data_IF_007898925715
#
_entry.id   IF_007898925715
#
_cell.length_a   1.000
_cell.length_b   1.000
_cell.length_c   1.000
_cell.angle_alpha   90.00
_cell.angle_beta   90.00
_cell.angle_gamma   90.00
#
_symmetry.space_group_name_H-M   'P 1'
#
loop_
_entity.id
_entity.type
_entity.pdbx_description
1 polymer ?
#
# COMPACT_ATOMS: atom_id res chain seq x y z
N UNK A 1 -0.25 -6.95 27.85
CA UNK A 1 -0.86 -6.01 26.61
C UNK A 1 -0.30 -6.76 25.24
N UNK A 2 -0.70 -8.00 24.61
CA UNK A 2 -0.19 -8.51 23.18
C UNK A 2 -1.43 -8.05 22.57
N UNK A 3 -2.54 -8.30 22.75
CA UNK A 3 -4.04 -7.39 22.01
C UNK A 3 -3.72 -5.78 21.75
N UNK A 4 -3.98 -5.30 22.19
CA UNK A 4 -3.85 -4.25 21.90
C UNK A 4 -2.64 -3.98 20.96
N UNK A 5 -1.32 -4.31 20.99
CA UNK A 5 -0.51 -4.01 20.22
C UNK A 5 -0.62 -4.81 18.91
N UNK A 6 -1.25 -6.02 18.59
CA UNK A 6 -1.71 -6.35 17.31
C UNK A 6 -2.55 -5.38 16.83
N UNK A 7 -3.71 -5.56 17.41
CA UNK A 7 -5.27 -4.31 17.10
C UNK A 7 -4.52 -2.93 16.53
N UNK A 8 -3.19 -2.12 16.87
CA UNK A 8 -2.10 -0.89 16.98
C UNK A 8 -1.96 -1.53 15.35
N UNK A 9 -0.95 -2.51 15.12
CA UNK A 9 -0.52 -3.35 14.04
C UNK A 9 -1.54 -3.22 12.85
N UNK A 10 -2.62 -3.70 13.08
CA UNK A 10 -3.93 -3.54 12.09
C UNK A 10 -3.99 -2.60 11.82
N UNK A 11 -4.29 -1.48 12.59
CA UNK A 11 -4.87 0.13 12.14
C UNK A 11 -3.78 0.59 11.42
N UNK A 12 -2.09 0.43 11.62
CA UNK A 12 -1.32 1.15 10.77
C UNK A 12 -1.09 0.48 9.76
N UNK A 13 -1.63 -1.11 9.25
CA UNK A 13 -1.50 -1.61 7.94
C UNK A 13 -2.68 -0.86 7.16
N UNK A 14 -4.08 0.06 7.67
CA UNK A 14 -4.98 -0.08 7.17
C UNK A 14 -4.12 1.26 6.69
N UNK A 15 -4.17 2.19 7.68
CA UNK A 15 -3.38 3.29 7.12
C UNK A 15 -2.05 3.56 5.98
N UNK A 16 -1.73 2.99 6.16
CA UNK A 16 -0.39 2.66 4.91
C UNK A 16 -1.31 2.27 3.60
N UNK A 17 -1.88 0.78 3.63
CA UNK A 17 -2.69 0.69 2.56
C UNK A 17 -3.69 1.94 1.61
N UNK A 18 -4.35 2.88 2.63
CA UNK A 18 -5.18 3.71 2.36
C UNK A 18 -3.70 5.43 1.56
N UNK A 19 -2.82 5.10 2.27
CA UNK A 19 -2.19 6.26 1.64
C UNK A 19 -1.47 5.56 0.19
N UNK A 20 -1.35 4.44 0.06
CA UNK A 20 -0.48 4.15 -1.35
C UNK A 20 -1.88 4.31 -2.20
N UNK A 21 -3.15 3.87 -1.78
CA UNK A 21 -4.07 4.13 -2.77
C UNK A 21 -4.31 5.95 -3.39
N UNK A 22 -4.28 6.77 -2.16
CA UNK A 22 -3.89 8.23 -2.08
C UNK A 22 -2.36 8.10 -3.08
N UNK A 23 -1.73 7.94 -3.03
CA UNK A 23 -0.67 7.98 -3.99
C UNK A 23 -0.92 7.40 -5.39
N UNK A 24 -1.74 6.47 -5.50
CA UNK A 24 -1.73 5.91 -7.14
C UNK A 24 -2.80 6.96 -7.63
N UNK A 25 -3.66 7.50 -6.78
CA UNK A 25 -5.15 8.37 -7.26
C UNK A 25 -4.12 10.01 -7.59
N UNK A 26 -3.43 10.41 -6.73
CA UNK A 26 -2.26 11.60 -7.20
C UNK A 26 -1.74 11.61 -8.21
N UNK A 27 -0.66 9.97 -8.58
CA UNK A 27 -0.16 9.88 -9.88
C UNK A 27 -0.74 9.70 -10.97
N UNK A 28 -2.24 9.30 -11.00
CA UNK A 28 -3.07 9.49 -12.12
C UNK A 28 -3.53 10.74 -12.54
N UNK A 29 -4.11 11.65 -11.31
CA UNK A 29 -4.55 12.89 -11.48
C UNK A 29 -3.70 13.87 -11.81
N UNK A 30 -2.46 13.52 -11.63
CA UNK A 30 -1.17 14.84 -11.83
C UNK A 30 -0.65 14.48 -13.56
N UNK A 31 -1.20 13.13 -13.91
CA UNK A 31 -0.45 12.65 -15.31
C UNK A 31 -1.68 13.27 -16.32
N UNK A 32 -2.80 13.08 -16.08
CA UNK A 32 -3.75 13.46 -16.31
C UNK A 32 -3.78 14.90 -16.65
N UNK A 33 -3.90 15.57 -15.81
CA UNK A 33 -3.50 17.51 -16.23
C UNK A 33 -2.39 17.91 -16.15
N UNK A 34 -1.23 17.04 -16.39
CA UNK A 34 -0.11 17.61 -16.79
C UNK A 34 1.21 16.80 -17.34
N UNK A 35 0.91 15.45 -17.48
CA UNK A 35 1.45 14.24 -18.60
C UNK A 35 3.15 14.39 -18.13
N UNK A 36 3.32 14.39 -17.01
CA UNK A 36 4.32 14.37 -16.10
C UNK A 36 4.48 12.84 -15.84
N UNK A 37 3.99 11.72 -16.38
CA UNK A 37 4.99 10.51 -15.74
C UNK A 37 5.28 9.95 -17.11
N UNK A 38 6.77 9.70 -16.80
CA UNK A 38 7.84 9.35 -17.84
C UNK A 38 7.75 7.70 -17.54
N UNK A 39 7.67 6.98 -19.18
CA UNK A 39 7.73 5.21 -19.61
C UNK A 39 8.44 4.74 -18.03
N UNK A 40 8.09 3.98 -17.32
CA UNK A 40 8.50 3.22 -16.28
C UNK A 40 8.47 4.01 -15.10
N UNK A 41 7.61 4.60 -14.76
CA UNK A 41 7.83 5.83 -13.31
C UNK A 41 6.22 4.99 -12.92
N UNK A 42 5.43 4.65 -13.46
CA UNK A 42 4.61 3.67 -12.79
C UNK A 42 5.33 2.22 -12.47
N UNK A 43 5.34 1.55 -13.17
CA UNK A 43 6.12 0.26 -12.63
C UNK A 43 7.31 0.42 -11.41
N UNK A 44 8.41 1.65 -11.46
CA UNK A 44 8.87 2.06 -10.59
C UNK A 44 8.05 2.40 -9.10
N UNK A 45 7.08 3.43 -9.24
CA UNK A 45 6.29 3.01 -8.36
C UNK A 45 5.61 2.03 -7.37
N UNK A 46 5.47 1.52 -8.46
CA UNK A 46 4.97 -0.51 -7.89
C UNK A 46 6.16 -1.16 -7.18
N UNK A 47 7.04 -1.32 -7.80
CA UNK A 47 8.30 -1.64 -7.22
C UNK A 47 8.80 -1.16 -6.00
N UNK A 48 8.30 0.28 -5.67
CA UNK A 48 8.82 0.70 -4.33
C UNK A 48 7.68 0.43 -3.50
N UNK A 49 6.77 0.03 -3.77
CA UNK A 49 5.58 -0.11 -3.29
C UNK A 49 5.93 -1.77 -2.82
N UNK A 50 6.34 -2.61 -3.71
CA UNK A 50 6.95 -3.90 -3.16
C UNK A 50 7.63 -3.77 -2.47
N UNK A 51 8.38 -3.35 -2.50
CA UNK A 51 10.08 -3.40 -1.90
C UNK A 51 9.74 -3.28 -0.22
N UNK A 52 8.58 -2.14 0.39
CA UNK A 52 8.26 -1.93 1.66
C UNK A 52 7.10 -2.86 2.42
N UNK A 53 6.68 -3.92 1.42
CA UNK A 53 5.95 -4.82 1.56
C UNK A 53 6.35 -5.41 3.33
N UNK A 54 5.63 -5.78 4.51
CA UNK A 54 6.49 -6.29 5.57
C UNK A 54 6.92 -8.26 5.61
N UNK A 55 5.82 -8.56 4.34
CA UNK A 55 6.33 -10.14 4.44
C UNK A 55 7.51 -10.08 3.34
N UNK A 56 8.25 -9.12 2.62
CA UNK A 56 9.42 -8.90 1.88
C UNK A 56 10.53 -8.72 2.88
N UNK A 57 10.00 -7.72 3.53
CA UNK A 57 11.44 -7.02 4.58
C UNK A 57 11.78 -7.93 5.71
N UNK A 58 10.52 -8.93 6.36
CA UNK A 58 10.69 -9.44 7.15
C UNK A 58 11.77 -10.65 6.68
N UNK A 59 10.91 -11.18 5.33
CA UNK A 59 12.24 -12.24 4.65
C UNK A 59 12.98 -11.97 4.40
N UNK A 60 13.93 -10.80 3.54
CA UNK A 60 15.01 -10.58 3.50
C UNK A 60 16.07 -10.15 5.06
N UNK A 61 15.08 -9.72 6.14
CA UNK A 61 16.14 -9.40 7.39
C UNK A 61 15.76 -10.45 8.12
N UNK A 62 14.91 -11.72 8.12
CA UNK A 62 15.12 -12.63 8.83
C UNK A 62 14.83 -14.18 8.39
N UNK A 63 14.78 -14.28 7.55
CA UNK A 63 14.39 -15.34 6.38
C UNK A 63 12.84 -16.36 6.85
N UNK A 64 11.95 -15.47 7.83
CA UNK A 64 10.78 -15.68 8.23
C UNK A 64 9.63 -14.98 7.76
N UNK A 65 8.34 -15.36 8.02
CA UNK A 65 7.01 -14.03 7.93
C UNK A 65 6.51 -14.42 9.17
N UNK A 66 6.17 -13.07 10.04
CA UNK A 66 5.29 -13.40 11.22
C UNK A 66 4.51 -11.99 10.91
N UNK A 67 3.15 -12.44 10.61
CA UNK A 67 1.51 -11.96 10.22
C UNK A 67 1.26 -10.61 11.01
N UNK A 68 1.29 -11.15 12.32
CA UNK A 68 1.03 -10.37 13.81
C UNK A 68 1.78 -9.12 13.72
N UNK A 69 3.36 -9.28 13.54
CA UNK A 69 3.82 -7.82 13.62
C UNK A 69 3.83 -7.14 12.06
N UNK A 70 2.81 -7.17 11.49
CA UNK A 70 2.80 -6.20 10.03
C UNK A 70 2.58 -4.76 10.62
N UNK A 71 3.09 -3.85 10.29
CA UNK A 71 2.69 -2.33 10.21
C UNK A 71 2.60 -1.33 8.90
N UNK A 72 3.07 -2.17 7.72
CA UNK A 72 2.62 -1.82 6.59
C UNK A 72 1.88 -2.82 5.35
N UNK A 73 1.53 -3.65 5.83
CA UNK A 73 1.37 -4.91 5.43
C UNK A 73 1.69 -5.62 4.41
N UNK A 74 1.32 -6.77 3.40
CA UNK A 74 1.98 -7.23 2.59
C UNK A 74 2.24 -6.63 1.20
N UNK A 75 3.71 -7.14 0.81
CA UNK A 75 3.64 -6.37 -0.73
C UNK A 75 2.75 -6.65 -1.62
N UNK A 76 2.11 -7.80 -1.74
CA UNK A 76 0.79 -7.35 -2.75
C UNK A 76 -0.38 -6.57 -2.63
N UNK A 77 -0.72 -6.59 -0.73
CA UNK A 77 -1.56 -5.37 -0.28
C UNK A 77 -1.35 -4.15 -0.85
N UNK A 78 -0.10 -3.73 -0.92
CA UNK A 78 0.31 -2.53 -1.24
C UNK A 78 0.27 -2.22 -2.74
N UNK A 79 0.40 -3.08 -3.44
CA UNK A 79 0.32 -2.83 -5.26
C UNK A 79 -1.28 -2.97 -5.24
N UNK A 80 -1.91 -3.67 -4.84
CA UNK A 80 -2.94 -3.92 -4.92
C UNK A 80 -4.09 -2.25 -5.04
N UNK A 81 -3.63 -2.04 -3.66
CA UNK A 81 -3.89 -0.63 -2.75
C UNK A 81 -3.54 0.82 -3.85
N UNK A 82 -2.18 0.52 -4.18
CA UNK A 82 -1.75 1.79 -5.20
C UNK A 82 -2.29 1.87 -6.49
N UNK A 83 -2.71 0.81 -6.97
CA UNK A 83 -3.22 0.21 -8.46
C UNK A 83 -4.40 0.55 -8.40
N UNK A 84 -5.21 0.16 -7.44
CA UNK A 84 -6.79 0.91 -7.23
C UNK A 84 -7.24 2.46 -6.92
N UNK A 85 -6.08 3.21 -6.53
CA UNK A 85 -6.01 4.47 -6.66
C UNK A 85 -5.77 4.99 -7.73
N UNK A 86 -4.61 4.57 -8.76
CA UNK A 86 -4.00 5.07 -9.76
C UNK A 86 -4.99 4.46 -11.29
N UNK A 87 -5.81 3.50 -11.22
CA UNK A 87 -6.59 2.86 -11.77
C UNK A 87 -7.60 4.02 -12.25
N UNK A 88 -8.31 4.01 -10.99
CA UNK A 88 -9.16 4.66 -11.05
C UNK A 88 -9.48 6.37 -11.13
N UNK A 89 -8.21 6.97 -10.02
CA UNK A 89 -8.20 8.31 -9.91
C UNK A 89 -9.28 8.93 -9.21
N UNK A 90 -10.14 8.43 -8.25
CA UNK A 90 -11.06 8.57 -7.27
C UNK A 90 -10.49 8.19 -5.60
N UNK A 91 -10.65 8.91 -4.97
CA UNK A 91 -10.40 9.21 -3.80
C UNK A 91 -11.44 8.38 -2.93
N UNK A 92 -12.58 8.34 -3.64
CA UNK A 92 -13.75 7.69 -2.62
C UNK A 92 -13.87 6.20 -2.49
N UNK A 93 -12.30 5.72 -3.36
CA UNK A 93 -11.98 4.08 -3.95
C UNK A 93 -10.87 3.75 -2.50
N UNK A 94 -10.22 4.71 -2.13
CA UNK A 94 -9.52 4.30 -1.14
C UNK A 94 -9.82 4.02 0.53
N UNK A 95 -10.91 3.93 0.84
CA UNK A 95 -11.67 3.71 2.37
C UNK A 95 -11.50 2.25 2.74
N UNK A 96 -9.99 2.13 3.17
CA UNK A 96 -9.69 0.52 3.62
C UNK A 96 -9.75 0.28 5.06
N UNK A 97 -10.00 1.37 5.93
CA UNK A 97 -11.14 1.06 7.18
C UNK A 97 -12.59 -0.07 6.87
N UNK A 98 -13.01 1.12 5.67
CA UNK A 98 -14.36 0.03 5.21
C UNK A 98 -14.43 -1.40 4.33
N UNK A 99 -12.71 -1.39 4.08
CA UNK A 99 -12.71 -2.53 3.11
C UNK A 99 -13.06 -4.07 3.96
N UNK A 100 -13.96 -4.47 3.39
CA UNK A 100 -14.61 -6.38 3.91
C UNK A 100 -13.13 -7.02 3.36
N UNK A 101 -12.14 -6.38 3.10
CA UNK A 101 -10.54 -7.33 2.23
C UNK A 101 -9.59 -6.54 2.19
N UNK A 102 -8.36 -6.53 2.52
CA UNK A 102 -7.31 -6.04 2.31
C UNK A 102 -6.49 -6.70 0.90
#
# INVERSE_FOLDING_TARGET
QQAGKAEGNALSVRMELQADCLAGVWGKRTDTMKKVLEPGDLEAALTAATAIGDDRLQQQAQGRIVPESFTHGTSEQRVRWFKRGFDSGDMNQCNTFKAASL
#
